data_IF_345050168868
#
_entry.id   IF_345050168868
#
_cell.length_a   1.000
_cell.length_b   1.000
_cell.length_c   1.000
_cell.angle_alpha   90.00
_cell.angle_beta   90.00
_cell.angle_gamma   90.00
#
_symmetry.space_group_name_H-M   'P 1'
#
loop_
_entity.id
_entity.type
_entity.pdbx_description
1 polymer ?
#
# COMPACT_ATOMS: atom_id res chain seq x y z
N UNK A 1 -6.14 1.36 20.10
CA UNK A 1 -7.01 -0.50 20.53
C UNK A 1 -5.67 -1.35 20.50
N UNK A 2 -4.82 -1.56 19.59
CA UNK A 2 -3.65 -2.37 19.46
C UNK A 2 -2.32 -1.98 20.02
N UNK A 3 -2.21 -0.88 20.37
CA UNK A 3 -0.99 0.16 20.90
C UNK A 3 -1.69 -0.10 22.74
N UNK A 4 -2.66 -0.15 23.02
CA UNK A 4 -3.03 -0.17 23.99
C UNK A 4 -3.11 -1.65 24.88
N UNK A 5 -2.53 -2.62 23.97
CA UNK A 5 -2.46 -4.24 24.04
C UNK A 5 -3.78 -4.52 24.44
N UNK A 6 -4.89 -4.13 23.96
CA UNK A 6 -6.65 -4.33 23.77
C UNK A 6 -7.17 -5.73 22.88
N UNK A 7 -5.80 -5.86 21.58
CA UNK A 7 -6.12 -6.61 20.72
C UNK A 7 -5.10 -6.68 19.37
N UNK A 8 -5.23 -6.78 18.26
CA UNK A 8 -4.52 -7.16 17.13
C UNK A 8 -5.39 -6.60 15.86
N UNK A 9 -4.26 -6.60 14.97
CA UNK A 9 -4.81 -5.94 13.58
C UNK A 9 -4.04 -6.04 12.74
N UNK A 10 -4.54 -6.74 11.38
CA UNK A 10 -3.85 -5.81 10.14
C UNK A 10 -3.79 -4.14 10.41
N UNK A 11 -2.39 -3.65 9.88
CA UNK A 11 -2.11 -2.96 9.40
C UNK A 11 -0.85 -2.53 8.64
N UNK A 12 -1.29 -1.45 7.83
CA UNK A 12 -0.58 -1.01 6.55
C UNK A 12 1.03 -1.04 7.39
N UNK A 13 2.16 -1.41 6.72
CA UNK A 13 3.46 -1.20 7.08
C UNK A 13 4.24 -0.15 7.42
N UNK A 14 3.82 0.96 6.59
CA UNK A 14 4.79 2.22 6.82
C UNK A 14 3.67 2.93 8.42
N UNK A 15 2.79 2.56 8.72
CA UNK A 15 2.24 2.87 9.92
C UNK A 15 2.75 1.95 11.43
N UNK A 16 2.68 0.24 10.93
CA UNK A 16 3.42 -0.49 12.16
C UNK A 16 5.30 -0.52 12.13
N UNK A 17 5.95 0.26 11.21
CA UNK A 17 6.95 -0.48 11.17
C UNK A 17 7.94 0.55 12.18
N UNK A 18 7.23 2.10 12.57
CA UNK A 18 8.27 2.90 13.31
C UNK A 18 7.80 2.23 15.02
N UNK A 19 6.61 1.31 15.02
CA UNK A 19 6.22 1.33 16.22
C UNK A 19 6.99 -0.13 16.77
N UNK A 20 6.87 -0.84 15.67
CA UNK A 20 7.97 -2.41 15.96
C UNK A 20 9.19 -1.92 16.46
N UNK A 21 9.96 -0.92 15.20
CA UNK A 21 11.04 -0.44 15.76
C UNK A 21 11.44 -0.08 17.32
N UNK A 22 10.67 0.79 17.47
CA UNK A 22 10.20 1.38 18.97
C UNK A 22 10.12 -0.15 20.15
N UNK A 23 9.74 -0.96 19.07
CA UNK A 23 9.33 -1.89 20.54
C UNK A 23 7.99 -2.20 21.16
N UNK A 24 7.20 -1.09 20.43
CA UNK A 24 6.17 -0.63 21.03
C UNK A 24 5.06 -1.63 20.05
N UNK A 25 4.70 -2.66 19.09
CA UNK A 25 4.31 -3.76 18.31
C UNK A 25 5.27 -4.83 18.29
N UNK A 26 4.82 -6.16 18.12
CA UNK A 26 5.79 -6.82 17.54
C UNK A 26 4.59 -7.56 16.25
N UNK A 27 5.35 -8.02 15.46
CA UNK A 27 4.85 -8.85 13.75
C UNK A 27 4.31 -10.07 14.89
N UNK A 28 3.19 -10.66 14.56
CA UNK A 28 1.79 -11.67 15.30
C UNK A 28 2.80 -13.09 14.11
N UNK A 29 3.15 -12.75 12.62
CA UNK A 29 3.43 -13.67 12.06
C UNK A 29 4.48 -13.28 10.90
N UNK A 30 6.15 -13.10 11.70
CA UNK A 30 6.84 -12.48 11.16
C UNK A 30 7.24 -12.82 9.78
N UNK A 31 7.17 -11.85 9.33
CA UNK A 31 7.66 -11.15 7.18
C UNK A 31 6.36 -11.90 6.71
N UNK A 32 4.90 -12.13 7.25
CA UNK A 32 3.75 -12.59 6.39
C UNK A 32 3.17 -11.23 6.28
N UNK A 33 3.33 -10.46 4.86
CA UNK A 33 2.34 -9.68 4.44
C UNK A 33 1.55 -9.62 3.59
N UNK A 34 0.42 -9.10 3.36
CA UNK A 34 -0.68 -9.72 2.40
C UNK A 34 -0.43 -8.24 1.35
N UNK A 35 0.05 -8.42 0.09
CA UNK A 35 0.29 -7.48 -0.81
C UNK A 35 -1.73 -7.18 -1.53
N UNK A 36 -1.89 -5.56 -1.19
CA UNK A 36 -2.93 -5.38 -2.00
C UNK A 36 -2.93 -4.39 -2.90
N UNK A 37 -3.41 -4.49 -4.18
CA UNK A 37 -3.01 -3.69 -5.31
C UNK A 37 -4.04 -2.13 -4.93
N UNK A 38 -3.23 -0.91 -5.35
CA UNK A 38 -4.34 0.29 -5.09
C UNK A 38 -4.39 0.74 -6.23
N UNK A 39 -6.44 1.38 -6.77
CA UNK A 39 -6.75 2.10 -7.82
C UNK A 39 -6.41 3.19 -7.50
N UNK A 40 -6.14 4.42 -8.65
CA UNK A 40 -6.78 5.58 -8.49
C UNK A 40 -7.95 5.85 -9.58
N UNK A 41 -8.55 6.17 -9.22
CA UNK A 41 -9.58 6.39 -10.10
C UNK A 41 -10.58 8.02 -10.14
N UNK A 42 -10.78 8.32 -11.40
CA UNK A 42 -11.25 9.95 -12.29
C UNK A 42 -12.41 9.78 -12.67
N UNK A 43 -13.25 10.97 -12.46
CA UNK A 43 -14.35 11.00 -13.70
C UNK A 43 -13.51 11.42 -15.01
N UNK A 44 -14.70 10.57 -16.19
CA UNK A 44 -14.31 11.64 -17.39
C UNK A 44 -14.48 12.94 -17.87
N UNK A 45 -14.52 13.83 -16.95
CA UNK A 45 -14.63 15.00 -16.79
C UNK A 45 -12.94 15.52 -17.52
N UNK A 46 -13.45 16.98 -18.96
CA UNK A 46 -12.42 17.21 -19.30
C UNK A 46 -11.63 18.14 -18.29
N UNK A 47 -11.08 18.21 -17.26
CA UNK A 47 -10.61 19.19 -16.35
C UNK A 47 -9.41 19.10 -15.89
N UNK A 48 -8.61 20.30 -16.82
CA UNK A 48 -7.23 20.23 -16.77
C UNK A 48 -6.18 20.28 -14.73
N UNK A 49 -7.22 20.62 -14.35
CA UNK A 49 -6.94 20.09 -12.31
C UNK A 49 -7.36 18.37 -12.00
N UNK A 50 -7.85 17.67 -13.31
CA UNK A 50 -8.07 16.49 -12.70
C UNK A 50 -6.55 15.64 -13.15
N UNK A 51 -6.15 16.52 -14.22
CA UNK A 51 -4.84 15.87 -14.74
C UNK A 51 -3.65 15.97 -13.71
N UNK A 52 -3.21 17.32 -13.16
CA UNK A 52 -2.69 17.92 -12.03
C UNK A 52 -2.75 16.41 -10.95
N UNK A 53 -3.97 16.96 -10.37
CA UNK A 53 -4.48 15.59 -9.68
C UNK A 53 -4.19 14.40 -9.87
N UNK A 54 -3.92 13.97 -10.99
CA UNK A 54 -3.75 12.16 -10.98
C UNK A 54 -2.22 12.15 -10.87
N UNK A 55 -1.75 13.33 -11.46
CA UNK A 55 -0.05 13.34 -11.24
C UNK A 55 0.50 13.51 -10.03
N UNK A 56 0.07 14.61 -9.16
CA UNK A 56 -0.01 14.40 -8.14
C UNK A 56 -0.07 13.27 -7.09
N UNK A 57 -1.03 12.14 -7.20
CA UNK A 57 -1.54 11.02 -6.95
C UNK A 57 -0.55 10.11 -6.91
N UNK A 58 -0.16 9.86 -8.46
CA UNK A 58 0.85 8.97 -8.71
C UNK A 58 1.94 9.00 -8.42
N UNK A 59 2.80 10.46 -8.36
CA UNK A 59 3.77 10.87 -8.01
C UNK A 59 3.58 9.92 -6.25
N UNK A 60 3.04 10.96 -5.62
CA UNK A 60 2.77 9.81 -3.97
C UNK A 60 2.71 8.22 -4.17
N UNK A 61 2.19 7.61 -4.85
CA UNK A 61 2.31 6.44 -4.98
C UNK A 61 3.44 6.14 -5.26
N UNK A 62 4.04 6.16 -6.32
CA UNK A 62 5.09 6.14 -6.80
C UNK A 62 6.48 6.25 -5.20
N UNK A 63 6.39 6.70 -4.30
CA UNK A 63 7.12 7.67 -3.41
C UNK A 63 7.01 6.55 -1.84
N UNK A 64 5.63 5.85 -2.15
CA UNK A 64 5.11 5.52 -0.64
C UNK A 64 4.26 4.15 -0.65
N UNK A 65 4.55 3.21 -2.25
CA UNK A 65 3.91 1.91 -2.18
C UNK A 65 4.75 0.88 -3.16
N UNK A 66 5.03 0.08 -2.34
CA UNK A 66 5.73 -0.94 -2.99
C UNK A 66 5.23 -1.15 -5.04
N UNK A 67 6.10 -1.39 -5.73
CA UNK A 67 5.11 -2.25 -7.03
C UNK A 67 5.04 -3.12 -6.40
N UNK A 68 3.66 -3.35 -7.46
CA UNK A 68 3.11 -4.51 -7.30
C UNK A 68 3.68 -5.74 -7.87
N UNK A 69 3.76 -6.79 -7.91
CA UNK A 69 4.41 -8.04 -8.45
C UNK A 69 3.31 -8.56 -9.03
N UNK A 70 2.95 -7.88 -10.16
CA UNK A 70 1.76 -8.57 -10.67
C UNK A 70 2.90 -9.69 -11.31
N UNK A 71 2.12 -10.92 -11.47
CA UNK A 71 2.91 -12.09 -11.46
C UNK A 71 2.97 -12.32 -13.33
N UNK A 72 3.86 -12.41 -13.56
CA UNK A 72 4.77 -12.77 -14.76
C UNK A 72 3.90 -13.99 -15.58
N UNK A 73 2.97 -14.24 -15.45
CA UNK A 73 1.74 -15.59 -16.26
C UNK A 73 1.42 -14.40 -17.55
N UNK A 74 2.58 -14.13 -18.70
CA UNK A 74 2.53 -14.81 -19.98
C UNK A 74 2.94 -15.51 -20.74
N UNK A 75 2.28 -17.15 -20.44
CA UNK A 75 2.35 -18.07 -20.91
C UNK A 75 2.01 -17.90 -21.97
N UNK A 76 2.70 -16.74 -23.25
CA UNK A 76 2.40 -17.37 -24.72
C UNK A 76 3.84 -18.23 -25.38
N UNK A 77 3.55 -19.47 -25.35
CA UNK A 77 3.83 -20.46 -26.29
C UNK A 77 2.95 -21.27 -27.33
N UNK A 78 2.74 -21.52 -28.27
CA UNK A 78 1.81 -22.29 -28.54
C UNK A 78 0.73 -22.56 -28.97
#
# INVERSE_FOLDING_TARGET
>A
MTLAGLGWSMAPVTLAAPLIADGRLIELAPQKRIAVTLYWQRTRLAAQLLDRLTQAVRGAAVAALKPNATGIGRSNTD
#
